data_IF_965630004397
#
_entry.id   IF_965630004397
#
_cell.length_a   1.000
_cell.length_b   1.000
_cell.length_c   1.000
_cell.angle_alpha   90.00
_cell.angle_beta   90.00
_cell.angle_gamma   90.00
#
_symmetry.space_group_name_H-M   'P 1'
#
loop_
_entity.id
_entity.type
_entity.pdbx_description
1 polymer ?
#
# COMPACT_ATOMS: atom_id res chain seq x y z
N UNK A 1 -28.15 41.18 30.35
CA UNK A 1 -27.47 41.09 29.03
C UNK A 1 -25.40 40.11 28.37
N UNK A 2 -25.18 40.24 29.97
CA UNK A 2 -24.54 38.98 30.00
C UNK A 2 -24.46 37.72 29.49
N UNK A 3 -25.58 37.02 30.26
CA UNK A 3 -26.15 35.85 29.51
C UNK A 3 -26.56 35.64 28.28
N UNK A 4 -26.83 36.46 27.81
CA UNK A 4 -27.48 35.98 26.24
C UNK A 4 -26.19 35.78 25.86
N UNK A 5 -25.15 36.84 25.76
CA UNK A 5 -23.99 36.55 25.13
C UNK A 5 -23.66 35.38 25.32
N UNK A 6 -23.36 34.84 26.49
CA UNK A 6 -22.82 33.56 26.95
C UNK A 6 -23.75 32.48 25.83
N UNK A 7 -25.21 32.84 26.21
CA UNK A 7 -26.16 31.72 25.12
C UNK A 7 -26.20 31.66 23.85
N UNK A 8 -25.53 32.80 23.51
CA UNK A 8 -25.27 32.62 21.64
C UNK A 8 -23.61 32.25 21.55
N UNK A 9 -22.83 32.59 22.23
CA UNK A 9 -21.95 32.25 22.09
C UNK A 9 -21.35 29.95 21.99
N UNK A 10 -22.01 29.77 23.09
CA UNK A 10 -22.85 28.61 22.66
C UNK A 10 -23.32 27.56 21.50
N UNK A 11 -24.47 28.10 21.01
CA UNK A 11 -25.13 28.09 20.22
C UNK A 11 -24.71 27.92 19.04
N UNK A 12 -23.41 29.03 18.58
CA UNK A 12 -22.47 29.12 17.60
C UNK A 12 -21.70 27.93 17.34
N UNK A 13 -21.03 27.66 18.48
CA UNK A 13 -20.25 26.69 18.78
C UNK A 13 -21.09 25.36 18.44
N UNK A 14 -22.15 25.05 19.29
CA UNK A 14 -22.85 23.52 18.92
C UNK A 14 -23.17 23.98 17.61
N UNK A 15 -23.71 24.51 16.53
CA UNK A 15 -23.75 24.90 15.20
C UNK A 15 -22.50 24.27 14.15
N UNK A 16 -21.12 24.60 14.82
CA UNK A 16 -20.29 24.56 14.19
C UNK A 16 -19.81 22.76 14.14
N UNK A 17 -20.68 22.27 15.15
CA UNK A 17 -20.24 20.91 15.07
C UNK A 17 -21.73 19.98 14.86
N UNK A 18 -22.87 20.25 14.28
CA UNK A 18 -23.92 20.09 13.87
C UNK A 18 -23.61 18.99 12.83
N UNK A 19 -23.10 17.63 13.07
CA UNK A 19 -23.07 16.56 12.57
C UNK A 19 -24.27 17.09 11.38
N UNK A 20 -23.35 17.32 9.90
CA UNK A 20 -24.27 17.94 8.70
C UNK A 20 -24.74 16.68 8.33
N UNK A 21 -26.48 16.69 8.48
CA UNK A 21 -27.87 15.11 8.16
C UNK A 21 -27.08 14.83 6.84
N UNK A 22 -26.67 13.48 7.16
CA UNK A 22 -26.23 12.99 6.20
C UNK A 22 -27.16 12.72 4.74
N UNK A 23 -27.36 13.79 4.46
CA UNK A 23 -27.96 13.65 2.69
C UNK A 23 -27.05 12.61 2.22
N UNK A 24 -28.08 11.55 1.87
CA UNK A 24 -27.39 10.58 1.28
C UNK A 24 -27.11 10.85 0.40
N UNK A 25 -25.70 10.38 0.33
CA UNK A 25 -24.49 11.03 -0.99
C UNK A 25 -25.33 10.79 -2.21
N UNK A 26 -25.09 11.66 -2.84
CA UNK A 26 -25.55 11.39 -4.20
C UNK A 26 -23.85 10.37 -4.45
N UNK A 27 -24.57 9.12 -4.74
CA UNK A 27 -23.55 8.19 -5.22
C UNK A 27 -23.18 8.15 -6.44
N UNK A 28 -22.93 9.91 -7.12
CA UNK A 28 -22.40 9.54 -8.63
C UNK A 28 -21.32 8.80 -8.55
N UNK A 29 -21.58 7.12 -8.10
CA UNK A 29 -20.55 6.30 -8.71
C UNK A 29 -20.31 6.38 -10.62
N UNK A 30 -18.94 6.83 -11.08
CA UNK A 30 -19.13 6.66 -13.07
C UNK A 30 -19.26 5.43 -13.22
N UNK A 31 -19.36 4.37 -11.62
CA UNK A 31 -19.59 3.02 -12.19
C UNK A 31 -20.73 2.32 -11.37
N UNK A 32 -21.68 3.34 -11.25
CA UNK A 32 -22.81 2.28 -10.55
C UNK A 32 -23.26 0.99 -11.03
N UNK A 33 -24.06 0.31 -10.19
CA UNK A 33 -24.26 -0.99 -11.15
C UNK A 33 -25.90 -0.76 -11.73
N UNK A 34 -25.51 -0.49 -13.13
CA UNK A 34 -26.64 -0.73 -14.00
C UNK A 34 -27.65 -1.62 -13.60
N UNK A 35 -29.22 -1.42 -13.23
CA UNK A 35 -30.28 -2.20 -13.24
C UNK A 35 -30.50 -3.20 -14.13
N UNK A 36 -30.58 -4.59 -14.32
CA UNK A 36 -30.38 -5.53 -14.76
C UNK A 36 -31.58 -5.42 -15.53
N UNK A 37 -32.79 -4.65 -15.66
CA UNK A 37 -33.59 -4.37 -16.48
C UNK A 37 -33.19 -3.41 -17.54
N UNK A 38 -32.26 -2.48 -17.40
CA UNK A 38 -31.58 -1.79 -18.15
C UNK A 38 -30.39 -2.11 -19.38
N UNK A 39 -29.95 -3.60 -18.32
CA UNK A 39 -28.60 -3.71 -19.28
C UNK A 39 -29.04 -4.55 -20.91
N UNK A 40 -27.99 -4.16 -21.33
CA UNK A 40 -27.86 -4.62 -22.66
C UNK A 40 -27.54 -6.42 -22.81
N UNK A 41 -27.70 -7.35 -23.60
CA UNK A 41 -27.87 -8.41 -24.01
C UNK A 41 -26.18 -8.77 -23.62
N UNK A 42 -25.30 -7.85 -23.86
CA UNK A 42 -23.68 -8.62 -24.21
C UNK A 42 -23.32 -7.96 -22.12
N UNK A 43 -24.16 -7.12 -21.61
CA UNK A 43 -23.17 -7.14 -20.28
C UNK A 43 -24.28 -7.83 -19.71
N UNK A 44 -25.58 -8.41 -19.67
CA UNK A 44 -25.97 -9.58 -19.13
C UNK A 44 -25.27 -10.99 -18.88
N UNK A 45 -24.70 -11.19 -20.36
CA UNK A 45 -23.87 -11.99 -20.31
C UNK A 45 -22.19 -12.11 -19.50
N UNK A 46 -22.11 -11.07 -19.78
CA UNK A 46 -20.25 -10.29 -18.89
C UNK A 46 -21.20 -10.55 -17.66
N UNK A 47 -21.87 -10.09 -16.70
CA UNK A 47 -22.80 -10.56 -15.75
C UNK A 47 -22.86 -11.70 -15.30
N UNK A 48 -23.24 -12.45 -16.43
CA UNK A 48 -23.46 -14.15 -15.92
C UNK A 48 -22.11 -14.47 -15.41
N UNK A 49 -21.17 -14.56 -16.54
CA UNK A 49 -19.33 -14.88 -16.75
C UNK A 49 -18.78 -14.55 -15.11
N UNK A 50 -19.21 -13.26 -14.89
CA UNK A 50 -18.78 -12.62 -13.60
C UNK A 50 -19.65 -12.36 -12.26
N UNK A 51 -20.39 -13.20 -12.34
CA UNK A 51 -21.15 -14.15 -10.80
C UNK A 51 -20.84 -15.02 -10.86
N UNK A 52 -20.68 -16.32 -12.35
CA UNK A 52 -19.99 -17.24 -12.20
C UNK A 52 -18.50 -17.69 -11.24
N UNK A 53 -17.95 -17.04 -12.17
CA UNK A 53 -16.62 -16.45 -11.54
C UNK A 53 -16.28 -16.24 -10.37
N UNK A 54 -17.29 -14.90 -9.77
CA UNK A 54 -17.19 -15.01 -8.52
C UNK A 54 -17.52 -15.86 -7.75
N UNK A 55 -18.30 -17.14 -7.65
CA UNK A 55 -18.83 -18.24 -7.22
C UNK A 55 -17.68 -18.86 -7.11
N UNK A 56 -16.89 -19.60 -8.30
CA UNK A 56 -15.93 -20.77 -8.50
C UNK A 56 -14.79 -20.13 -7.82
N UNK A 57 -13.98 -18.84 -7.91
CA UNK A 57 -12.73 -18.64 -7.65
C UNK A 57 -12.48 -18.58 -6.31
N UNK A 58 -12.93 -19.16 -5.02
CA UNK A 58 -12.59 -19.73 -4.01
C UNK A 58 -12.88 -20.72 -3.32
N UNK A 59 -13.02 -21.73 -4.62
CA UNK A 59 -12.88 -23.14 -4.49
C UNK A 59 -11.74 -23.77 -4.09
N UNK A 60 -11.53 -24.56 -3.76
CA UNK A 60 -10.31 -25.14 -3.67
C UNK A 60 -9.99 -25.74 -5.27
N UNK A 61 -8.49 -26.34 -5.43
CA UNK A 61 -8.74 -27.47 -6.23
C UNK A 61 -9.26 -28.41 -6.43
N UNK A 62 -9.15 -28.83 -5.85
CA UNK A 62 -9.95 -30.42 -5.95
C UNK A 62 -11.81 -30.12 -5.42
N UNK A 63 -11.97 -29.65 -5.05
CA UNK A 63 -13.34 -29.10 -5.31
C UNK A 63 -13.79 -28.20 -6.85
N UNK A 64 -12.82 -27.92 -7.41
CA UNK A 64 -13.10 -26.79 -8.44
C UNK A 64 -13.36 -28.20 -9.79
N UNK A 65 -12.39 -29.43 -9.37
CA UNK A 65 -12.03 -30.38 -10.50
C UNK A 65 -13.45 -30.93 -10.27
N UNK A 66 -13.99 -31.13 -8.91
CA UNK A 66 -14.99 -32.19 -8.96
C UNK A 66 -16.55 -31.40 -9.32
N UNK A 67 -16.30 -30.08 -8.98
CA UNK A 67 -17.60 -29.15 -9.65
C UNK A 67 -17.46 -28.44 -10.95
N UNK A 68 -16.74 -28.10 -11.96
CA UNK A 68 -16.27 -27.45 -12.95
C UNK A 68 -15.99 -29.07 -13.89
N UNK A 69 -16.43 -28.40 -14.96
CA UNK A 69 -16.66 -29.21 -16.34
C UNK A 69 -16.14 -28.58 -17.33
N UNK A 70 -15.28 -28.94 -18.17
CA UNK A 70 -15.17 -28.08 -19.87
C UNK A 70 -14.38 -26.85 -19.71
N UNK A 71 -14.73 -26.11 -20.25
CA UNK A 71 -14.13 -25.05 -20.32
C UNK A 71 -13.90 -23.90 -18.91
N UNK A 72 -14.51 -24.47 -17.92
CA UNK A 72 -14.38 -23.45 -16.72
C UNK A 72 -13.60 -24.13 -15.78
N UNK A 73 -13.32 -25.25 -16.16
CA UNK A 73 -12.57 -25.86 -15.42
C UNK A 73 -10.91 -25.72 -16.01
N UNK A 74 -10.53 -25.68 -17.17
CA UNK A 74 -9.59 -25.00 -18.08
C UNK A 74 -9.28 -23.61 -17.57
N UNK A 75 -10.14 -22.85 -17.88
CA UNK A 75 -10.04 -21.01 -17.07
C UNK A 75 -9.59 -20.93 -15.82
N UNK A 76 -10.15 -22.08 -15.11
CA UNK A 76 -10.14 -22.11 -13.29
C UNK A 76 -8.17 -22.67 -13.27
N UNK A 77 -8.06 -23.51 -13.58
CA UNK A 77 -6.60 -23.62 -13.95
C UNK A 77 -5.54 -22.94 -14.65
N UNK A 78 -5.85 -22.34 -15.57
CA UNK A 78 -4.97 -21.53 -16.46
C UNK A 78 -4.72 -20.45 -15.56
N UNK A 79 -5.85 -19.65 -14.30
CA UNK A 79 -6.01 -18.45 -13.91
C UNK A 79 -4.76 -18.78 -12.58
N UNK A 80 -5.54 -20.03 -11.78
CA UNK A 80 -4.00 -20.09 -10.80
C UNK A 80 -2.88 -20.66 -11.11
N UNK A 81 -2.98 -21.31 -12.12
CA UNK A 81 -1.31 -21.64 -12.43
C UNK A 81 -0.75 -19.86 -12.88
N UNK A 82 -1.33 -19.31 -13.69
CA UNK A 82 -0.66 -18.01 -13.99
C UNK A 82 -1.16 -17.05 -12.52
N UNK A 83 -1.54 -17.16 -11.46
CA UNK A 83 -1.28 -16.84 -10.26
C UNK A 83 -0.19 -17.56 -9.72
N UNK A 84 0.08 -18.41 -9.54
CA UNK A 84 1.15 -19.10 -8.85
C UNK A 84 2.31 -18.38 -9.43
N UNK A 85 2.45 -18.43 -10.58
CA UNK A 85 4.22 -18.00 -11.76
C UNK A 85 3.84 -16.68 -11.09
N UNK A 86 2.74 -15.50 -11.46
CA UNK A 86 3.23 -13.99 -10.70
C UNK A 86 3.60 -14.04 -8.92
N UNK A 87 3.10 -14.88 -8.23
CA UNK A 87 3.14 -14.42 -6.73
C UNK A 87 4.77 -14.99 -6.22
N UNK A 88 5.14 -16.03 -7.35
CA UNK A 88 6.64 -16.55 -6.83
C UNK A 88 7.48 -15.71 -7.70
N UNK A 89 6.96 -14.61 -8.99
CA UNK A 89 7.90 -13.81 -9.29
C UNK A 89 7.77 -12.39 -8.60
N UNK A 90 6.94 -12.14 -7.60
CA UNK A 90 6.96 -11.42 -6.83
C UNK A 90 7.27 -11.61 -5.38
N UNK A 91 7.68 -12.89 -4.97
CA UNK A 91 8.59 -13.19 -3.61
C UNK A 91 9.79 -12.88 -4.28
N UNK A 92 10.43 -13.48 -5.08
CA UNK A 92 11.84 -13.32 -6.13
C UNK A 92 12.18 -11.84 -6.10
N UNK A 93 11.38 -10.87 -6.14
CA UNK A 93 11.23 -9.07 -6.31
C UNK A 93 11.86 -9.05 -5.04
N UNK A 94 10.75 -9.03 -3.97
CA UNK A 94 10.89 -8.95 -2.80
C UNK A 94 12.05 -9.04 -1.77
N UNK A 95 12.33 -10.38 -1.94
CA UNK A 95 13.80 -10.84 -1.47
C UNK A 95 15.17 -10.22 -2.50
N UNK A 96 15.12 -9.71 -3.62
CA UNK A 96 16.31 -8.81 -3.92
C UNK A 96 15.74 -7.62 -3.80
N UNK A 97 14.61 -6.56 -3.22
CA UNK A 97 14.60 -5.72 -2.43
C UNK A 97 15.13 -5.65 -1.02
N UNK A 98 14.95 -6.35 -0.73
CA UNK A 98 15.44 -6.55 0.82
C UNK A 98 16.46 -6.55 0.78
N UNK A 99 17.43 -7.61 0.02
CA UNK A 99 19.45 -7.33 -0.06
C UNK A 99 19.85 -5.78 -0.37
N UNK A 100 19.01 -4.83 -0.73
CA UNK A 100 19.47 -3.65 -1.72
C UNK A 100 18.68 -2.63 -0.57
N UNK A 101 17.88 -3.28 0.22
CA UNK A 101 17.34 -2.23 1.12
C UNK A 101 17.87 -2.46 3.02
N UNK A 102 18.92 -3.41 3.00
CA UNK A 102 19.66 -3.72 4.07
C UNK A 102 20.92 -2.60 3.86
N UNK A 103 21.21 -1.72 4.91
CA UNK A 103 22.21 -0.71 5.00
C UNK A 103 23.50 -1.68 4.14
N UNK A 104 24.69 -1.09 4.16
CA UNK A 104 25.73 -1.93 4.02
C UNK A 104 26.64 -1.69 5.46
N UNK A 105 26.52 -2.97 6.60
CA UNK A 105 26.87 -3.21 7.71
C UNK A 105 28.48 -3.04 7.60
N UNK A 106 28.76 -1.66 7.90
CA UNK A 106 30.03 -0.84 7.68
C UNK A 106 30.95 -1.33 9.02
N UNK A 107 31.72 -2.42 9.04
CA UNK A 107 32.34 -2.80 10.10
C UNK A 107 33.17 -2.05 10.65
N UNK A 108 33.08 -2.32 12.20
CA UNK A 108 32.97 -1.33 13.24
C UNK A 108 34.67 -1.14 13.05
N UNK A 109 35.49 -0.25 12.72
CA UNK A 109 36.54 0.19 12.92
C UNK A 109 37.74 -0.28 14.28
N UNK A 110 38.96 -1.14 13.54
CA UNK A 110 39.87 -1.30 14.45
C UNK A 110 40.11 -0.75 15.88
N UNK A 111 40.54 -0.76 17.00
CA UNK A 111 41.30 -0.70 17.84
C UNK A 111 42.72 0.12 17.29
N UNK A 112 43.65 -0.03 16.12
CA UNK A 112 44.65 0.04 15.89
C UNK A 112 43.96 1.54 14.74
N UNK A 113 42.97 0.83 13.71
CA UNK A 113 42.42 1.95 12.84
C UNK A 113 42.30 3.25 13.98
N UNK A 114 41.06 3.21 14.75
CA UNK A 114 41.04 3.87 15.22
C UNK A 114 42.10 5.10 16.20
N UNK A 115 43.27 4.63 16.32
CA UNK A 115 44.77 4.96 17.08
C UNK A 115 45.45 5.93 16.09
N UNK A 116 45.49 5.32 14.56
CA UNK A 116 45.81 5.77 13.52
C UNK A 116 44.72 7.37 13.00
N UNK A 117 43.90 7.28 13.26
CA UNK A 117 43.02 8.46 12.47
C UNK A 117 42.83 9.19 13.70
N UNK A 118 42.91 8.64 15.44
CA UNK A 118 43.18 10.05 16.26
C UNK A 118 44.31 10.29 16.31
N UNK A 119 45.59 10.07 15.95
CA UNK A 119 46.72 10.98 15.38
C UNK A 119 46.80 11.60 14.56
N UNK A 120 46.44 11.30 13.06
CA UNK A 120 46.40 11.98 11.79
C UNK A 120 45.16 13.41 12.19
N UNK A 121 44.36 13.24 13.19
CA UNK A 121 43.48 14.51 13.61
C UNK A 121 44.40 15.27 14.59
N UNK A 122 45.52 14.77 15.50
CA UNK A 122 45.89 15.79 16.10
C UNK A 122 47.33 16.40 15.15
N UNK A 123 47.33 15.66 13.90
CA UNK A 123 48.36 16.18 13.16
C UNK A 123 47.70 17.31 12.33
N UNK A 124 46.89 16.83 11.89
CA UNK A 124 46.01 18.28 11.23
C UNK A 124 45.68 18.98 11.62
N UNK A 125 45.20 18.78 13.13
CA UNK A 125 45.21 20.61 13.96
C UNK A 125 46.35 20.81 14.39
N UNK A 126 47.06 20.56 14.44
CA UNK A 126 48.58 20.93 14.54
C UNK A 126 49.40 21.52 13.64
N UNK A 127 49.38 21.06 12.41
CA UNK A 127 49.38 21.38 10.87
C UNK A 127 48.57 23.10 10.66
N UNK A 128 47.22 22.89 10.82
CA UNK A 128 46.27 23.65 11.02
C UNK A 128 46.46 25.43 11.53
N UNK A 129 46.80 24.87 13.01
CA UNK A 129 47.57 25.67 13.87
C UNK A 129 48.59 26.51 13.26
N UNK A 130 49.58 25.89 12.88
CA UNK A 130 51.08 26.42 12.56
C UNK A 130 50.88 27.01 11.27
N UNK A 131 49.85 26.61 10.21
CA UNK A 131 49.67 27.35 8.83
C UNK A 131 48.88 28.92 9.59
N UNK A 132 47.87 28.66 10.50
CA UNK A 132 47.18 29.92 11.02
C UNK A 132 48.41 31.03 11.65
N UNK A 133 49.27 30.47 11.97
CA UNK A 133 50.11 31.27 12.56
C UNK A 133 51.68 32.41 12.11
N UNK A 134 51.09 31.25 10.63
CA UNK A 134 52.13 32.09 9.71
C UNK A 134 51.81 33.28 8.88
N UNK A 135 50.29 33.43 8.95
CA UNK A 135 49.23 34.33 8.33
C UNK A 135 49.14 35.33 9.30
#
# INVERSE_FOLDING_TARGET
MKTALLLSSLLVGASSFAVVPATPARRTALAAFIPEEDMTVDQLEIKKISDKWSEIRHLSREEAEAQLEGDWLEAYNRFYKKYDEDMERMTEIVASLQKSIEPPKVQKKSKGQKRRDAWARVQALQAARAAAAVN
#
